data_IF_536147076744
#
_entry.id   IF_536147076744
#
_cell.length_a   1.000
_cell.length_b   1.000
_cell.length_c   1.000
_cell.angle_alpha   90.00
_cell.angle_beta   90.00
_cell.angle_gamma   90.00
#
_symmetry.space_group_name_H-M   'P 1'
#
loop_
_entity.id
_entity.type
_entity.pdbx_description
1 polymer ?
#
# COMPACT_ATOMS: atom_id res chain seq x y z
N UNK A 1 9.60 -7.37 6.79
CA UNK A 1 8.36 -6.72 8.07
C UNK A 1 7.84 -7.72 8.58
N UNK A 2 6.69 -8.66 7.91
CA UNK A 2 5.90 -10.03 7.65
C UNK A 2 6.29 -11.11 8.78
N UNK A 3 7.50 -10.97 9.09
CA UNK A 3 8.45 -12.29 9.98
C UNK A 3 8.49 -11.54 11.16
N UNK A 4 8.43 -10.28 11.49
CA UNK A 4 9.12 -9.82 12.67
C UNK A 4 10.52 -9.69 12.97
N UNK A 5 10.86 -10.36 11.50
CA UNK A 5 12.52 -10.44 11.58
C UNK A 5 13.07 -8.85 12.06
N UNK A 6 12.81 -7.95 11.30
CA UNK A 6 12.78 -6.22 11.06
C UNK A 6 13.07 -5.44 12.19
N UNK A 7 12.20 -6.02 13.13
CA UNK A 7 12.18 -5.42 15.22
C UNK A 7 13.91 -6.03 15.36
N UNK A 8 13.91 -7.45 15.11
CA UNK A 8 15.33 -8.05 15.61
C UNK A 8 16.49 -7.39 14.96
N UNK A 9 16.24 -7.41 13.75
CA UNK A 9 17.60 -6.63 13.10
C UNK A 9 18.04 -5.55 13.35
N UNK A 10 16.46 -4.47 13.34
CA UNK A 10 16.94 -3.34 13.66
C UNK A 10 17.40 -2.78 15.46
N UNK A 11 16.54 -3.93 16.30
CA UNK A 11 16.97 -4.01 18.00
C UNK A 11 18.51 -4.37 18.23
N UNK A 12 19.28 -5.05 17.32
CA UNK A 12 20.08 -5.72 16.97
C UNK A 12 21.61 -4.16 17.09
N UNK A 13 20.81 -3.80 16.30
CA UNK A 13 21.79 -2.30 15.68
C UNK A 13 21.73 -1.32 17.08
N UNK A 14 20.80 -1.24 17.62
CA UNK A 14 20.94 -0.36 18.74
C UNK A 14 21.69 -0.17 20.16
N UNK A 15 22.14 0.73 20.97
CA UNK A 15 22.90 0.56 21.83
C UNK A 15 21.67 -0.43 22.72
N UNK A 16 23.07 -0.97 23.66
CA UNK A 16 22.19 -1.95 25.06
C UNK A 16 21.42 -0.85 25.61
N UNK A 17 20.20 -1.86 25.98
CA UNK A 17 19.23 -0.92 27.18
C UNK A 17 18.17 0.17 26.41
N UNK A 18 18.58 0.36 25.08
CA UNK A 18 17.84 0.96 24.17
C UNK A 18 16.25 0.15 23.71
N UNK A 19 15.32 0.63 22.97
CA UNK A 19 13.95 -0.25 22.65
C UNK A 19 13.83 0.85 21.41
N UNK A 20 12.88 -0.06 20.32
CA UNK A 20 12.07 0.49 19.57
C UNK A 20 10.52 0.97 19.34
N UNK A 21 10.49 2.13 18.59
CA UNK A 21 9.07 2.69 18.53
C UNK A 21 8.98 2.58 17.14
N UNK A 22 8.47 1.29 16.29
CA UNK A 22 8.34 1.35 15.15
C UNK A 22 7.02 2.26 14.42
N UNK A 23 7.32 3.46 13.84
CA UNK A 23 6.09 3.92 13.14
C UNK A 23 5.63 4.00 12.39
N UNK A 24 4.67 3.04 12.00
CA UNK A 24 3.93 3.04 11.19
C UNK A 24 2.90 4.50 10.64
N UNK A 25 2.89 4.86 9.35
CA UNK A 25 2.35 5.81 8.60
C UNK A 25 1.21 5.64 7.91
N UNK A 26 0.56 6.21 7.84
CA UNK A 26 -0.57 6.27 6.78
C UNK A 26 -0.91 7.48 6.08
N UNK A 27 -1.48 7.35 4.57
CA UNK A 27 -1.75 9.08 4.03
C UNK A 27 -3.07 8.26 2.83
N UNK A 28 -3.93 9.26 2.95
CA UNK A 28 -4.93 9.06 1.77
C UNK A 28 -5.70 10.05 1.08
N UNK A 29 -6.29 10.38 0.30
CA UNK A 29 -6.80 11.61 -0.32
C UNK A 29 -8.11 11.37 -0.58
N UNK A 30 -8.87 11.57 0.83
CA UNK A 30 -10.18 11.65 0.90
C UNK A 30 -11.24 12.85 0.51
N UNK A 31 -11.91 12.15 0.44
CA UNK A 31 -12.81 13.25 -0.32
C UNK A 31 -13.96 13.53 0.91
N UNK A 32 -14.57 14.94 1.18
CA UNK A 32 -14.60 15.23 2.32
C UNK A 32 -16.32 15.55 2.15
N UNK A 33 -16.77 16.20 0.90
CA UNK A 33 -18.17 16.56 0.02
C UNK A 33 -18.36 15.87 -1.64
N UNK A 34 -18.82 14.56 -1.47
CA UNK A 34 -19.32 14.51 -2.92
C UNK A 34 -20.60 15.63 -3.58
N UNK A 35 -20.66 16.14 -4.49
CA UNK A 35 -21.49 17.02 -4.83
C UNK A 35 -21.87 18.73 -4.48
N UNK A 36 -20.91 19.10 -3.22
CA UNK A 36 -21.05 20.46 -2.79
C UNK A 36 -19.76 20.88 -2.45
N UNK A 37 -18.69 21.58 -3.51
CA UNK A 37 -17.66 22.29 -3.35
C UNK A 37 -16.44 21.24 -3.37
N UNK A 38 -16.65 20.02 -3.42
CA UNK A 38 -15.68 18.73 -3.93
C UNK A 38 -14.35 19.20 -3.00
N UNK A 39 -14.35 18.94 -1.89
CA UNK A 39 -13.44 19.57 -0.85
C UNK A 39 -12.86 18.13 -0.25
N UNK A 40 -11.59 18.30 -0.35
CA UNK A 40 -10.81 17.08 -0.59
C UNK A 40 -9.57 17.28 0.92
N UNK A 41 -9.51 16.07 1.76
CA UNK A 41 -8.18 16.59 2.35
C UNK A 41 -7.85 15.62 2.64
N UNK A 42 -6.40 15.61 2.65
CA UNK A 42 -5.03 14.41 2.81
C UNK A 42 -4.28 14.30 3.86
N UNK A 43 -5.36 13.98 5.16
CA UNK A 43 -4.64 13.81 6.57
C UNK A 43 -3.48 12.77 5.95
N UNK A 44 -2.41 13.30 7.26
CA UNK A 44 -1.41 11.82 7.71
C UNK A 44 -1.64 11.64 9.29
N UNK A 45 -1.50 10.38 8.93
CA UNK A 45 -1.64 9.34 10.94
C UNK A 45 -0.51 8.83 10.90
N UNK A 46 -0.53 8.60 12.30
CA UNK A 46 0.66 7.77 13.08
C UNK A 46 -0.09 7.06 13.52
N UNK A 47 0.91 5.64 13.87
CA UNK A 47 0.58 4.69 14.82
C UNK A 47 2.07 4.15 15.19
N UNK A 48 2.16 3.39 16.09
CA UNK A 48 3.23 2.46 16.66
C UNK A 48 2.97 1.44 16.48
N UNK A 49 4.07 0.29 16.08
CA UNK A 49 4.06 -1.29 15.60
C UNK A 49 4.13 -2.12 17.58
N UNK A 50 4.51 -1.30 18.73
CA UNK A 50 4.06 -1.54 19.70
C UNK A 50 2.37 -1.74 20.11
N UNK A 51 1.54 -1.15 19.69
CA UNK A 51 0.31 -1.42 19.90
C UNK A 51 -0.31 -2.38 19.30
N UNK A 52 -1.08 -3.46 19.94
CA UNK A 52 -1.65 -4.86 19.23
C UNK A 52 -2.60 -4.07 18.52
N UNK A 53 -2.75 -4.42 16.84
CA UNK A 53 -3.19 -4.13 15.74
C UNK A 53 -5.49 -3.78 16.24
N UNK A 54 -5.56 -4.82 17.18
CA UNK A 54 -7.14 -4.84 17.85
C UNK A 54 -7.36 -3.49 18.48
N UNK A 55 -5.92 -3.16 19.23
CA UNK A 55 -6.09 -1.86 19.75
C UNK A 55 -6.09 -0.71 18.87
N UNK A 56 -5.43 -1.16 17.30
CA UNK A 56 -5.26 0.17 16.50
C UNK A 56 -6.49 -0.20 15.69
N UNK A 57 -6.96 -0.70 15.93
CA UNK A 57 -8.43 -0.84 14.74
C UNK A 57 -9.51 0.08 15.27
N UNK A 58 -9.53 0.00 16.68
CA UNK A 58 -10.54 0.44 17.89
C UNK A 58 -10.57 1.79 17.21
N UNK A 59 -11.42 2.96 17.08
CA UNK A 59 -11.17 4.18 17.23
C UNK A 59 -11.42 4.73 18.59
N UNK A 60 -12.39 4.10 19.05
CA UNK A 60 -12.52 4.64 20.74
C UNK A 60 -10.82 5.01 21.42
N UNK A 61 -10.31 4.11 21.35
CA UNK A 61 -8.53 3.70 21.81
C UNK A 61 -7.53 4.96 21.25
N UNK A 62 -7.76 5.69 20.55
CA UNK A 62 -7.05 6.63 20.12
C UNK A 62 -5.86 5.97 19.90
N UNK A 63 -5.39 4.97 19.48
CA UNK A 63 -4.41 4.38 19.07
C UNK A 63 -3.35 4.59 17.26
N UNK A 64 -4.05 5.56 17.23
CA UNK A 64 -3.58 6.39 16.01
C UNK A 64 -3.83 8.18 16.06
N UNK A 65 -3.21 8.79 15.84
CA UNK A 65 -3.13 10.19 15.83
C UNK A 65 -2.88 10.74 14.55
N UNK A 66 -3.87 12.00 14.15
CA UNK A 66 -3.12 12.84 13.25
C UNK A 66 -2.47 13.69 13.27
N UNK A 67 -1.36 13.52 12.67
CA UNK A 67 -0.12 13.95 12.47
C UNK A 67 -0.38 15.81 11.94
N UNK A 68 -1.26 15.53 10.65
CA UNK A 68 -1.87 17.11 9.94
C UNK A 68 -2.31 16.67 8.67
N UNK A 69 -2.48 17.45 8.11
CA UNK A 69 -3.08 17.83 6.32
C UNK A 69 -2.06 17.99 5.78
N UNK A 70 -1.94 17.62 4.42
CA UNK A 70 -1.20 17.48 3.41
C UNK A 70 -2.17 18.86 2.40
N UNK A 71 -1.31 19.79 1.41
CA UNK A 71 -2.50 20.57 0.91
C UNK A 71 -2.61 19.41 -0.31
N UNK A 72 -4.18 20.45 -0.46
CA UNK A 72 -4.88 19.51 -1.81
C UNK A 72 -4.98 20.99 -2.44
N UNK A 73 -4.14 21.25 -3.46
CA UNK A 73 -3.79 22.52 -4.36
C UNK A 73 -4.06 21.53 -6.34
N UNK A 74 -4.38 22.58 -6.77
CA UNK A 74 -4.81 22.04 -7.91
C UNK A 74 -3.74 22.91 -9.23
N UNK A 75 -2.86 23.74 -8.78
CA UNK A 75 -1.68 24.42 -9.07
C UNK A 75 -2.05 24.65 -10.51
N UNK A 76 -3.25 24.85 -10.50
CA UNK A 76 -3.64 25.52 -11.98
C UNK A 76 -3.09 26.74 -12.76
N UNK A 77 -1.89 27.48 -12.26
CA UNK A 77 -0.72 28.37 -12.86
C UNK A 77 0.80 27.43 -13.50
N UNK A 78 0.77 26.53 -13.39
CA UNK A 78 1.47 25.33 -13.84
C UNK A 78 0.72 25.01 -15.11
N UNK A 79 1.78 24.49 -16.17
CA UNK A 79 1.76 23.61 -17.09
C UNK A 79 1.02 21.68 -16.14
N UNK A 80 -0.01 21.00 -17.10
CA UNK A 80 0.22 19.72 -16.30
C UNK A 80 1.75 18.91 -16.62
N UNK A 81 2.51 18.90 -17.32
CA UNK A 81 4.03 18.73 -17.07
C UNK A 81 4.61 18.50 -15.99
N UNK A 82 4.78 20.21 -15.96
CA UNK A 82 5.03 21.01 -14.35
C UNK A 82 4.30 20.86 -13.40
N UNK A 83 3.09 20.42 -13.38
CA UNK A 83 2.21 20.04 -11.71
C UNK A 83 2.89 18.88 -11.33
N UNK A 84 2.73 17.44 -11.85
CA UNK A 84 3.06 16.14 -11.36
C UNK A 84 4.37 16.39 -10.89
N UNK A 85 5.27 17.29 -11.24
CA UNK A 85 6.70 17.11 -10.66
C UNK A 85 6.93 18.42 -9.24
N UNK A 86 6.05 19.34 -9.22
CA UNK A 86 6.23 20.39 -8.34
C UNK A 86 5.07 19.91 -7.40
N UNK A 87 3.93 18.88 -7.60
CA UNK A 87 3.14 17.99 -6.67
C UNK A 87 3.97 17.06 -6.11
N UNK A 88 4.76 15.93 -6.39
CA UNK A 88 5.70 15.19 -6.06
C UNK A 88 6.77 15.97 -4.88
N UNK A 89 7.29 17.26 -5.11
CA UNK A 89 8.35 17.99 -4.57
C UNK A 89 7.65 18.26 -3.12
N UNK A 90 6.23 18.64 -3.45
CA UNK A 90 5.02 19.57 -2.49
C UNK A 90 4.78 18.47 -1.41
N UNK A 91 4.76 17.26 -1.86
CA UNK A 91 4.42 16.56 -1.16
C UNK A 91 5.91 15.90 -0.26
N UNK A 92 6.54 15.65 -0.80
CA UNK A 92 8.20 15.43 0.39
C UNK A 92 8.46 16.54 1.18
N UNK A 93 7.79 17.82 0.55
CA UNK A 93 8.66 18.73 1.73
C UNK A 93 7.85 19.11 2.55
N UNK A 94 6.33 18.95 2.35
CA UNK A 94 5.38 18.66 3.78
C UNK A 94 5.77 17.41 4.01
N UNK A 95 5.87 16.24 4.04
CA UNK A 95 6.35 15.37 5.07
C UNK A 95 7.95 15.53 5.58
N UNK A 96 8.62 15.69 4.96
CA UNK A 96 10.27 16.36 5.39
C UNK A 96 9.89 17.45 6.66
N UNK A 97 9.19 18.14 6.42
CA UNK A 97 8.93 19.42 7.52
C UNK A 97 8.23 18.50 8.78
N UNK A 98 7.10 17.41 8.31
CA UNK A 98 6.56 16.87 9.72
C UNK A 98 7.37 16.25 10.59
N UNK A 99 8.18 15.54 9.81
CA UNK A 99 8.95 14.48 10.28
C UNK A 99 10.60 14.91 10.53
N UNK A 100 10.77 16.33 10.58
CA UNK A 100 12.40 16.45 10.78
C UNK A 100 12.37 16.72 12.65
N UNK A 101 11.55 16.45 13.61
CA UNK A 101 12.01 15.76 14.66
C UNK A 101 12.27 14.29 14.97
N UNK A 102 11.71 13.85 13.44
CA UNK A 102 12.17 12.17 13.45
C UNK A 102 13.73 11.73 13.49
N UNK A 103 14.51 12.81 12.76
CA UNK A 103 15.87 12.97 12.28
C UNK A 103 16.38 12.62 13.39
N UNK A 104 16.55 13.61 14.70
CA UNK A 104 17.15 13.79 15.79
C UNK A 104 16.86 12.27 16.64
N UNK A 105 15.55 12.07 16.74
CA UNK A 105 15.07 11.40 17.48
C UNK A 105 15.66 9.38 17.10
N UNK A 106 15.35 9.35 15.55
CA UNK A 106 15.83 8.52 15.04
C UNK A 106 17.49 8.04 15.24
N UNK A 107 18.06 8.87 15.40
CA UNK A 107 19.61 9.31 16.10
C UNK A 107 20.07 8.97 17.06
N UNK A 108 19.67 9.30 17.82
CA UNK A 108 20.12 9.39 19.29
C UNK A 108 19.20 8.72 20.27
N UNK A 109 17.89 8.27 19.70
CA UNK A 109 16.68 7.61 20.70
C UNK A 109 16.56 9.66 21.36
N UNK A 110 15.30 8.68 22.20
CA UNK A 110 14.52 9.53 23.30
C UNK A 110 13.74 9.21 24.64
N UNK A 111 15.02 9.47 25.77
CA UNK A 111 14.35 8.44 26.82
C UNK A 111 12.74 8.82 27.26
N UNK A 112 11.81 7.70 27.24
CA UNK A 112 10.84 7.49 27.17
C UNK A 112 10.32 6.88 28.40
N UNK A 113 9.54 7.17 29.38
CA UNK A 113 8.92 6.43 30.53
C UNK A 113 8.11 5.34 29.85
N UNK A 114 8.09 3.77 29.95
CA UNK A 114 7.59 2.75 29.41
C UNK A 114 6.12 2.79 30.51
N UNK A 115 5.47 1.44 29.64
CA UNK A 115 4.25 1.05 30.14
C UNK A 115 4.48 0.36 31.50
N UNK A 116 5.69 0.12 31.82
CA UNK A 116 5.78 -0.79 32.97
C UNK A 116 6.82 0.13 34.27
N UNK A 117 6.50 1.70 33.68
CA UNK A 117 7.60 2.41 34.70
C UNK A 117 8.98 3.03 34.52
N UNK A 118 9.90 2.01 33.86
CA UNK A 118 11.08 2.02 33.48
C UNK A 118 10.93 3.20 32.30
N UNK A 119 12.32 3.77 32.77
CA UNK A 119 12.54 4.94 31.67
C UNK A 119 13.87 4.14 30.84
N UNK A 120 13.60 3.88 29.31
CA UNK A 120 14.48 3.84 28.30
C UNK A 120 14.60 4.64 27.35
N UNK A 121 15.96 4.47 26.34
CA UNK A 121 16.14 4.86 25.15
C UNK A 121 15.46 4.19 24.12
N UNK A 122 14.41 5.10 23.41
CA UNK A 122 13.17 5.21 22.64
C UNK A 122 13.70 5.72 21.20
N UNK A 123 14.20 4.37 20.38
CA UNK A 123 14.19 4.81 19.19
C UNK A 123 13.19 4.76 18.20
N UNK A 124 12.35 6.01 17.80
CA UNK A 124 11.30 6.01 16.61
C UNK A 124 12.40 5.77 15.41
N UNK A 125 11.35 4.72 14.58
CA UNK A 125 11.90 4.93 13.13
C UNK A 125 11.08 4.44 12.31
N UNK A 126 10.99 4.72 11.25
CA UNK A 126 10.01 4.73 10.54
C UNK A 126 9.98 3.55 9.88
N UNK A 127 8.47 2.54 10.16
CA UNK A 127 9.24 0.70 9.63
C UNK A 127 7.89 0.79 8.81
N UNK A 128 7.09 1.27 8.56
CA UNK A 128 5.94 1.07 7.60
C UNK A 128 4.94 2.62 7.05
N UNK A 129 5.12 2.34 5.35
CA UNK A 129 4.05 3.33 5.03
C UNK A 129 2.88 2.37 4.32
N UNK A 130 1.36 2.89 5.23
CA UNK A 130 0.37 1.96 4.86
C UNK A 130 0.00 3.47 3.39
N UNK A 131 -0.04 2.57 1.96
CA UNK A 131 -0.34 3.60 0.96
C UNK A 131 -0.88 2.75 -0.14
N UNK A 132 -2.05 3.59 -0.87
CA UNK A 132 -2.09 2.87 -1.83
C UNK A 132 -1.16 2.56 -2.89
N UNK A 133 -1.40 2.40 -4.42
CA UNK A 133 -0.08 2.08 -5.32
C UNK A 133 0.21 3.41 -6.04
N UNK A 134 -0.81 4.35 -6.08
CA UNK A 134 0.09 5.99 -6.71
C UNK A 134 0.52 6.28 -5.68
N UNK A 135 -0.17 6.23 -4.21
CA UNK A 135 0.88 6.65 -3.19
C UNK A 135 2.17 6.38 -3.00
N UNK A 136 1.90 5.27 -3.08
CA UNK A 136 3.50 4.33 -2.96
C UNK A 136 4.17 4.71 -4.37
N UNK A 137 4.10 5.03 -5.63
CA UNK A 137 4.76 5.48 -6.22
C UNK A 137 5.63 7.12 -5.74
N UNK A 138 4.48 7.71 -5.63
CA UNK A 138 4.57 9.17 -4.90
C UNK A 138 5.64 9.37 -4.07
N UNK A 139 5.36 8.02 -2.70
CA UNK A 139 6.42 7.89 -1.91
C UNK A 139 7.93 7.73 -2.05
N UNK A 140 8.09 6.72 -3.30
CA UNK A 140 8.87 6.23 -3.78
C UNK A 140 9.94 6.91 -4.57
N UNK A 141 9.17 8.36 -5.03
CA UNK A 141 9.43 9.49 -6.03
C UNK A 141 9.70 8.55 -7.73
N UNK A 142 8.96 7.40 -8.11
CA UNK A 142 8.93 6.67 -9.23
C UNK A 142 7.72 7.37 -9.74
N UNK A 143 7.90 7.16 -11.71
CA UNK A 143 6.31 7.08 -12.26
C UNK A 143 5.03 5.55 -12.01
N UNK A 144 3.98 6.46 -11.94
CA UNK A 144 2.71 5.06 -11.49
C UNK A 144 3.69 4.32 -12.59
N UNK A 145 3.41 4.10 -13.42
CA UNK A 145 3.53 2.50 -14.21
C UNK A 145 5.01 2.24 -14.01
N UNK A 146 6.03 2.11 -12.55
CA UNK A 146 7.07 1.89 -12.16
C UNK A 146 6.66 1.37 -10.93
N UNK A 147 7.50 -0.14 -10.56
CA UNK A 147 7.58 -0.33 -9.31
C UNK A 147 8.31 0.17 -8.19
N UNK A 148 7.29 0.74 -6.99
CA UNK A 148 8.19 1.32 -6.28
C UNK A 148 9.30 0.22 -4.85
N UNK A 149 9.05 -0.77 -5.38
CA UNK A 149 9.66 -1.52 -4.29
C UNK A 149 11.11 -2.18 -5.33
N UNK A 150 10.72 -3.12 -6.14
CA UNK A 150 11.98 -3.27 -6.87
C UNK A 150 12.23 -2.62 -8.28
N UNK A 151 13.06 -2.59 -8.85
CA UNK A 151 13.86 -2.61 -10.17
C UNK A 151 12.82 -2.99 -11.79
N UNK A 152 11.97 -3.90 -11.36
CA UNK A 152 11.21 -4.08 -12.50
C UNK A 152 10.85 -3.40 -13.72
N UNK A 153 11.13 -3.82 -15.04
CA UNK A 153 10.52 -2.62 -16.31
C UNK A 153 9.05 -3.29 -16.16
N UNK A 154 8.39 -1.32 -16.81
CA UNK A 154 7.00 -1.68 -16.72
C UNK A 154 6.65 -2.63 -17.88
N UNK A 155 6.97 -3.73 -18.89
CA UNK A 155 6.82 -4.18 -19.58
C UNK A 155 7.24 -5.69 -19.03
N UNK A 156 7.81 -5.72 -18.04
CA UNK A 156 8.32 -7.14 -17.42
C UNK A 156 7.27 -7.30 -16.07
N UNK A 157 6.20 -6.58 -16.17
CA UNK A 157 5.69 -6.83 -14.40
C UNK A 157 4.77 -8.21 -14.58
N UNK A 158 4.58 -8.74 -15.66
CA UNK A 158 4.03 -10.01 -15.72
C UNK A 158 4.43 -11.56 -15.56
N UNK A 159 5.85 -10.82 -15.87
CA UNK A 159 7.21 -11.73 -15.95
C UNK A 159 7.46 -12.98 -14.38
N UNK A 160 7.76 -14.12 -14.51
CA UNK A 160 8.10 -14.54 -12.70
C UNK A 160 9.39 -14.72 -13.02
N UNK A 161 9.95 -13.37 -13.10
CA UNK A 161 11.17 -13.04 -12.71
C UNK A 161 11.66 -12.35 -11.46
N UNK A 162 12.86 -12.42 -10.76
CA UNK A 162 12.91 -11.86 -9.44
C UNK A 162 13.72 -10.38 -10.09
N UNK A 163 13.26 -9.57 -9.65
CA UNK A 163 14.25 -7.97 -9.81
C UNK A 163 14.82 -7.73 -8.60
N UNK A 164 16.18 -7.00 -8.69
CA UNK A 164 16.71 -6.10 -7.23
C UNK A 164 15.43 -5.65 -6.75
N UNK A 165 15.75 -5.65 -5.32
CA UNK A 165 15.16 -4.25 -4.36
C UNK A 165 15.61 -3.06 -5.01
N UNK A 166 14.84 -1.85 -5.00
CA UNK A 166 15.74 -0.54 -5.33
C UNK A 166 16.52 -0.38 -3.76
N UNK A 167 17.73 0.10 -4.55
CA UNK A 167 18.65 0.33 -3.68
C UNK A 167 18.57 1.86 -3.34
N UNK A 168 18.78 1.82 -2.04
CA UNK A 168 18.65 3.54 -1.59
C UNK A 168 19.25 4.98 -2.05
N UNK A 169 20.95 4.46 -1.79
CA UNK A 169 22.08 5.09 -1.84
C UNK A 169 22.10 5.24 -3.67
N UNK A 170 22.20 4.67 -4.43
CA UNK A 170 21.95 4.84 -6.08
C UNK A 170 20.44 5.43 -6.11
N UNK A 171 19.39 5.33 -5.66
CA UNK A 171 18.25 6.63 -6.14
C UNK A 171 18.18 7.79 -5.77
N UNK A 172 19.15 7.95 -4.36
CA UNK A 172 19.40 9.17 -3.97
C UNK A 172 20.42 9.43 -4.92
N UNK A 173 21.47 9.31 -5.53
CA UNK A 173 22.46 9.56 -6.59
C UNK A 173 21.53 10.32 -7.79
N UNK A 174 20.82 8.93 -8.08
CA UNK A 174 19.84 9.60 -9.98
C UNK A 174 18.96 11.02 -9.18
N UNK A 175 18.22 10.44 -7.95
CA UNK A 175 17.51 11.75 -7.71
C UNK A 175 18.07 12.94 -7.78
N UNK A 176 19.39 13.32 -7.13
CA UNK A 176 20.36 14.33 -7.40
C UNK A 176 20.50 15.16 -8.26
N UNK A 177 20.88 13.92 -9.32
CA UNK A 177 21.35 14.19 -10.80
C UNK A 177 20.31 15.22 -11.53
N UNK A 178 19.59 15.12 -11.25
CA UNK A 178 18.26 16.02 -12.03
C UNK A 178 18.49 17.69 -11.86
N UNK A 179 19.54 17.88 -10.93
CA UNK A 179 19.72 19.48 -10.79
C UNK A 179 20.86 19.72 -11.76
N UNK A 180 21.42 18.46 -12.22
CA UNK A 180 22.89 18.57 -12.83
C UNK A 180 22.46 19.19 -14.20
N UNK A 181 23.56 19.31 -15.07
CA UNK A 181 23.89 19.72 -16.26
C UNK A 181 23.41 18.38 -17.49
N UNK A 182 24.25 17.29 -16.70
CA UNK A 182 24.07 15.67 -17.37
C UNK A 182 23.24 15.27 -16.04
N UNK A 183 21.72 14.59 -16.43
CA UNK A 183 21.20 13.51 -15.82
C UNK A 183 21.60 12.09 -15.63
N UNK A 184 21.30 11.29 -14.43
CA UNK A 184 22.13 9.72 -14.76
C UNK A 184 21.85 9.02 -15.40
N UNK A 185 22.02 8.39 -16.68
CA UNK A 185 21.29 7.27 -17.04
C UNK A 185 20.13 6.63 -15.95
N UNK A 186 20.20 6.18 -14.94
CA UNK A 186 19.75 5.37 -13.89
C UNK A 186 18.44 5.79 -13.34
N UNK A 187 18.63 7.19 -13.83
CA UNK A 187 17.12 7.99 -13.73
C UNK A 187 15.85 7.71 -14.55
N UNK A 188 16.24 7.37 -15.40
CA UNK A 188 15.21 7.17 -17.15
C UNK A 188 15.22 5.27 -16.50
N UNK A 189 15.90 4.61 -16.56
CA UNK A 189 16.02 3.07 -15.98
C UNK A 189 15.36 3.01 -14.73
N UNK A 190 15.34 3.61 -13.83
CA UNK A 190 14.58 3.18 -11.89
C UNK A 190 12.95 4.16 -12.62
N UNK A 191 13.14 4.73 -13.45
CA UNK A 191 11.50 5.37 -13.71
C UNK A 191 11.02 6.47 -12.84
N UNK A 192 12.17 6.83 -12.51
CA UNK A 192 12.36 7.99 -11.59
C UNK A 192 11.47 9.41 -11.45
N UNK A 193 11.19 10.09 -11.07
CA UNK A 193 10.38 11.51 -10.88
C UNK A 193 11.36 13.09 -10.15
N UNK A 194 11.10 14.25 -10.73
CA UNK A 194 12.12 15.32 -10.46
C UNK A 194 12.20 15.53 -8.84
N UNK A 195 12.41 14.50 -7.86
CA UNK A 195 12.27 14.76 -6.46
C UNK A 195 13.76 15.14 -5.91
N UNK A 196 14.32 16.21 -6.29
CA UNK A 196 15.88 16.12 -5.38
C UNK A 196 16.46 15.38 -4.75
N UNK A 197 15.29 16.17 -3.30
CA UNK A 197 15.41 15.49 -1.73
C UNK A 197 14.13 15.57 -1.41
N UNK A 198 13.74 13.87 -1.48
CA UNK A 198 13.10 13.34 -0.90
C UNK A 198 12.88 12.86 0.60
N UNK A 199 11.92 13.38 1.50
CA UNK A 199 11.79 12.83 2.87
C UNK A 199 12.66 12.26 3.79
N UNK A 200 12.78 11.09 3.01
CA UNK A 200 13.26 9.85 3.94
C UNK A 200 14.66 9.91 3.39
N UNK A 201 15.45 10.62 2.97
CA UNK A 201 16.72 10.92 2.30
C UNK A 201 17.82 10.95 4.06
N UNK A 202 16.81 11.72 5.00
CA UNK A 202 18.21 12.32 5.92
C UNK A 202 16.89 11.16 7.35
N UNK A 203 16.03 9.96 7.03
CA UNK A 203 16.01 9.51 8.16
C UNK A 203 16.80 8.43 8.66
N UNK A 204 17.29 8.42 9.68
CA UNK A 204 18.08 7.18 10.22
C UNK A 204 17.36 5.74 9.91
N UNK A 205 18.16 4.44 9.82
CA UNK A 205 17.79 3.39 9.93
C UNK A 205 16.69 3.18 9.06
N UNK A 206 16.22 3.87 8.05
CA UNK A 206 14.81 4.07 7.42
C UNK A 206 15.66 3.11 5.73
N UNK A 207 15.11 2.04 5.27
CA UNK A 207 15.37 2.12 3.84
C UNK A 207 13.27 2.35 3.42
N UNK A 208 12.80 3.39 2.76
CA UNK A 208 11.94 3.47 2.20
C UNK A 208 10.80 2.38 1.47
N UNK A 209 11.82 1.52 0.32
CA UNK A 209 11.52 0.43 -0.15
C UNK A 209 11.05 -1.03 0.57
N UNK A 210 11.62 -0.68 1.61
CA UNK A 210 11.26 -1.76 2.43
C UNK A 210 9.81 -1.27 3.48
N UNK A 211 9.65 -0.12 3.13
CA UNK A 211 8.37 0.33 4.43
C UNK A 211 7.24 0.27 3.21
N UNK A 212 6.75 0.12 2.36
CA UNK A 212 5.48 -0.09 1.95
C UNK A 212 5.15 -1.39 2.03
N UNK A 213 3.71 -1.35 2.56
CA UNK A 213 2.48 -2.64 2.90
C UNK A 213 2.20 -3.28 1.65
N UNK A 214 1.67 -4.32 1.48
CA UNK A 214 0.28 -4.67 0.36
C UNK A 214 -0.90 -4.12 0.90
N UNK A 215 -2.11 -3.21 -0.07
CA UNK A 215 -2.84 -3.21 0.36
C UNK A 215 -4.00 -4.03 -0.27
N UNK A 216 -4.20 -4.81 0.29
CA UNK A 216 -5.22 -5.75 0.14
C UNK A 216 -6.68 -5.73 -0.24
N UNK A 217 -7.30 -4.50 -0.42
CA UNK A 217 -8.45 -4.19 -0.67
C UNK A 217 -7.84 -3.33 -2.37
N UNK A 218 -7.41 -2.56 -2.81
CA UNK A 218 -6.87 -1.77 -3.79
C UNK A 218 -5.95 -3.09 -5.16
N UNK A 219 -5.15 -3.44 -4.41
CA UNK A 219 -4.47 -5.03 -5.28
C UNK A 219 -4.91 -6.05 -5.33
N UNK A 220 -5.64 -6.73 -4.18
CA UNK A 220 -6.00 -8.20 -4.65
C UNK A 220 -7.81 -8.30 -4.63
N UNK A 221 -8.52 -7.35 -3.39
CA UNK A 221 -9.70 -7.66 -3.83
C UNK A 221 -10.34 -6.79 -5.15
N UNK A 222 -10.03 -5.56 -5.25
CA UNK A 222 -10.09 -4.50 -6.50
C UNK A 222 -9.48 -5.27 -8.00
N UNK A 223 -8.46 -4.83 -7.59
CA UNK A 223 -7.21 -5.28 -8.60
C UNK A 223 -6.99 -6.44 -8.92
N UNK A 224 -6.26 -7.35 -8.69
CA UNK A 224 -6.10 -8.63 -9.12
C UNK A 224 -7.89 -9.56 -9.42
N UNK A 225 -8.42 -9.75 -8.09
CA UNK A 225 -9.99 -10.43 -8.27
C UNK A 225 -10.90 -9.43 -9.07
N UNK A 226 -11.56 -8.56 -8.86
CA UNK A 226 -12.36 -7.67 -9.68
C UNK A 226 -11.82 -6.95 -11.45
N UNK A 227 -10.94 -6.70 -10.95
CA UNK A 227 -10.88 -5.80 -12.62
C UNK A 227 -9.89 -6.90 -13.61
N UNK A 228 -9.28 -7.68 -12.96
CA UNK A 228 -8.57 -8.50 -14.02
C UNK A 228 -9.46 -10.49 -13.85
N UNK A 229 -9.45 -11.07 -12.47
CA UNK A 229 -9.87 -12.51 -12.80
C UNK A 229 -11.45 -12.65 -13.15
N UNK A 230 -12.53 -11.59 -12.65
CA UNK A 230 -13.89 -11.69 -13.00
C UNK A 230 -13.74 -11.24 -14.76
N UNK A 231 -13.16 -10.10 -14.30
CA UNK A 231 -13.60 -9.63 -16.42
C UNK A 231 -13.08 -11.02 -16.96
N UNK A 232 -12.35 -11.16 -16.82
CA UNK A 232 -11.22 -12.54 -17.38
C UNK A 232 -12.31 -13.99 -17.65
N UNK A 233 -12.61 -14.40 -16.86
CA UNK A 233 -13.75 -15.76 -16.14
C UNK A 233 -15.12 -14.93 -16.63
N UNK A 234 -15.72 -13.59 -16.81
CA UNK A 234 -16.91 -13.65 -17.89
C UNK A 234 -16.61 -13.32 -18.95
N UNK A 235 -15.14 -12.63 -20.17
CA UNK A 235 -14.92 -13.27 -20.91
C UNK A 235 -15.12 -14.54 -21.51
N UNK A 236 -14.39 -15.40 -20.88
CA UNK A 236 -13.95 -16.68 -20.71
C UNK A 236 -15.56 -17.81 -21.23
N UNK A 237 -16.41 -17.48 -19.96
CA UNK A 237 -18.05 -18.21 -19.50
C UNK A 237 -19.03 -17.84 -20.73
N UNK A 238 -18.95 -16.09 -20.86
CA UNK A 238 -20.23 -15.33 -21.21
C UNK A 238 -20.52 -14.61 -20.08
N UNK A 239 -21.33 -13.54 -20.52
CA UNK A 239 -21.51 -12.42 -19.38
C UNK A 239 -22.79 -12.57 -19.11
N UNK A 240 -23.91 -13.14 -19.56
CA UNK A 240 -24.92 -13.33 -19.43
C UNK A 240 -25.11 -15.11 -19.08
N UNK A 241 -24.45 -16.09 -19.55
CA UNK A 241 -24.38 -17.16 -18.62
C UNK A 241 -24.19 -17.05 -16.58
N UNK A 242 -22.72 -16.22 -16.80
CA UNK A 242 -22.31 -16.08 -15.14
C UNK A 242 -23.77 -15.07 -14.26
N UNK A 243 -24.08 -14.44 -14.97
CA UNK A 243 -25.10 -13.39 -14.53
C UNK A 243 -26.32 -13.94 -13.85
N UNK A 244 -26.83 -15.07 -15.09
CA UNK A 244 -27.89 -15.96 -14.74
C UNK A 244 -27.54 -16.90 -13.45
N UNK A 245 -25.95 -17.64 -13.24
CA UNK A 245 -25.57 -18.13 -12.35
C UNK A 245 -25.87 -17.50 -11.17
N UNK A 246 -25.12 -16.51 -10.91
CA UNK A 246 -25.62 -15.63 -9.69
C UNK A 246 -27.29 -15.27 -9.44
N UNK A 247 -28.31 -15.40 -10.47
CA UNK A 247 -29.35 -14.74 -9.94
C UNK A 247 -30.21 -16.29 -9.73
N UNK A 248 -29.55 -17.34 -10.12
CA UNK A 248 -30.49 -18.55 -10.05
C UNK A 248 -29.79 -19.17 -8.27
N UNK A 249 -28.18 -18.48 -8.01
CA UNK A 249 -28.09 -19.03 -6.56
C UNK A 249 -29.08 -18.84 -5.43
N UNK A 250 -28.89 -19.92 -4.42
CA UNK A 250 -29.99 -19.98 -3.54
C UNK A 250 -29.81 -18.90 -2.75
N UNK A 251 -30.69 -18.88 -1.84
CA UNK A 251 -30.29 -17.60 -0.95
C UNK A 251 -29.90 -17.98 0.33
N UNK A 252 -29.30 -17.50 1.01
CA UNK A 252 -28.61 -18.03 2.21
C UNK A 252 -28.11 -16.74 3.16
N UNK A 253 -28.42 -16.95 4.27
CA UNK A 253 -28.54 -15.60 5.00
C UNK A 253 -26.97 -14.96 5.17
N UNK A 254 -25.89 -16.21 5.34
CA UNK A 254 -24.92 -14.85 5.11
C UNK A 254 -24.25 -14.52 3.72
N UNK A 255 -25.27 -14.57 3.08
CA UNK A 255 -24.24 -14.93 1.56
C UNK A 255 -24.88 -13.27 1.07
N UNK A 256 -24.18 -12.62 0.13
CA UNK A 256 -25.35 -11.21 -0.51
C UNK A 256 -25.77 -12.14 -1.77
N UNK A 257 -26.96 -12.14 -2.50
CA UNK A 257 -27.78 -12.29 -3.20
C UNK A 257 -27.70 -11.37 -4.10
N UNK A 258 -27.59 -11.48 -5.56
CA UNK A 258 -27.55 -10.47 -6.69
C UNK A 258 -28.00 -11.04 -8.02
N UNK A 259 -29.52 -10.88 -7.35
CA UNK A 259 -30.94 -10.54 -7.74
C UNK A 259 -30.93 -9.98 -9.31
N UNK A 260 -29.97 -9.55 -10.11
CA UNK A 260 -29.58 -8.55 -11.52
C UNK A 260 -28.29 -9.29 -12.11
N UNK A 261 -27.93 -9.99 -11.59
CA UNK A 261 -26.31 -10.49 -11.86
C UNK A 261 -25.44 -9.53 -11.48
N UNK A 262 -23.85 -9.71 -11.71
CA UNK A 262 -23.28 -8.84 -11.52
C UNK A 262 -22.72 -7.46 -12.88
N UNK A 263 -22.94 -7.77 -13.83
CA UNK A 263 -22.70 -7.13 -15.00
C UNK A 263 -23.63 -5.84 -14.99
N UNK A 264 -24.66 -5.68 -14.29
CA UNK A 264 -25.67 -4.66 -13.89
C UNK A 264 -25.30 -2.72 -13.24
N UNK A 265 -23.90 -3.89 -12.57
CA UNK A 265 -22.76 -2.94 -11.19
C UNK A 265 -22.33 -2.05 -11.57
N UNK A 266 -22.00 -0.96 -11.93
CA UNK A 266 -21.66 0.25 -12.50
C UNK A 266 -20.58 0.76 -10.89
N UNK A 267 -21.06 0.47 -9.99
CA UNK A 267 -20.38 1.06 -8.82
C UNK A 267 -20.43 0.25 -7.75
N UNK A 268 -19.03 0.03 -7.45
CA UNK A 268 -18.69 -1.59 -6.49
C UNK A 268 -18.10 -1.09 -4.87
N UNK A 269 -18.49 -1.06 -3.90
CA UNK A 269 -18.29 -1.28 -2.61
C UNK A 269 -16.94 -2.10 -2.53
N UNK A 270 -16.02 -1.62 -1.41
CA UNK A 270 -15.52 -2.82 -1.17
C UNK A 270 -16.22 -3.82 0.03
N UNK A 271 -16.81 -4.00 0.03
CA UNK A 271 -18.16 -5.00 1.11
C UNK A 271 -18.42 -5.52 -0.32
N UNK A 272 -18.97 -5.43 -1.18
CA UNK A 272 -19.96 -6.13 -3.01
C UNK A 272 -18.45 -6.85 -3.21
N UNK A 273 -17.29 -6.22 -3.24
CA UNK A 273 -16.00 -7.24 -3.69
C UNK A 273 -15.91 -8.39 -3.27
N UNK A 274 -15.63 -7.92 -1.62
CA UNK A 274 -15.73 -9.32 -0.97
C UNK A 274 -16.74 -10.71 -0.83
N UNK A 275 -18.39 -9.70 -0.82
CA UNK A 275 -19.39 -10.96 -0.80
C UNK A 275 -19.63 -11.37 -2.33
N UNK A 276 -18.70 -10.97 -3.45
CA UNK A 276 -18.74 -11.91 -4.68
C UNK A 276 -17.46 -13.02 -4.53
N UNK A 277 -16.36 -12.34 -3.95
CA UNK A 277 -15.58 -13.19 -3.63
C UNK A 277 -16.26 -14.50 -3.09
N UNK A 278 -16.78 -14.66 -2.31
CA UNK A 278 -16.90 -15.70 -1.46
C UNK A 278 -17.92 -16.95 -1.92
N UNK A 279 -18.53 -16.44 -3.78
CA UNK A 279 -19.55 -17.12 -4.58
C UNK A 279 -18.68 -17.35 -5.54
N UNK A 280 -18.31 -16.74 -6.05
CA UNK A 280 -17.63 -16.78 -7.40
C UNK A 280 -16.96 -17.91 -7.76
N UNK A 281 -16.21 -18.76 -7.37
CA UNK A 281 -15.55 -19.68 -7.64
C UNK A 281 -16.84 -20.82 -7.59
N UNK A 282 -17.63 -21.05 -7.47
CA UNK A 282 -18.83 -21.85 -7.39
C UNK A 282 -19.37 -21.46 -8.81
N UNK A 283 -19.87 -20.14 -9.03
CA UNK A 283 -20.42 -19.59 -10.31
C UNK A 283 -20.23 -20.18 -11.37
N UNK A 284 -18.38 -19.69 -11.21
CA UNK A 284 -17.80 -19.95 -12.93
C UNK A 284 -18.22 -21.57 -12.93
N UNK A 285 -17.94 -22.38 -12.09
CA UNK A 285 -18.00 -23.67 -12.31
C UNK A 285 -18.81 -24.34 -13.33
N UNK A 286 -18.66 -24.90 -14.06
CA UNK A 286 -19.68 -25.40 -15.27
C UNK A 286 -19.87 -23.99 -16.26
N UNK A 287 -19.78 -23.14 -15.87
CA UNK A 287 -20.29 -21.78 -17.03
C UNK A 287 -18.56 -21.73 -17.93
N UNK A 288 -17.39 -22.13 -17.42
CA UNK A 288 -16.27 -21.50 -17.81
C UNK A 288 -15.50 -22.80 -17.94
N UNK A 289 -14.28 -23.70 -19.07
CA UNK A 289 -14.12 -24.50 -18.96
C UNK A 289 -12.94 -24.72 -17.40
N UNK A 290 -12.87 -25.98 -17.30
CA UNK A 290 -12.30 -27.03 -16.02
C UNK A 290 -11.31 -26.25 -15.32
N UNK A 291 -10.10 -26.01 -16.36
CA UNK A 291 -8.85 -25.16 -16.04
C UNK A 291 -9.42 -23.76 -15.88
N UNK A 292 -10.03 -22.78 -16.13
CA UNK A 292 -10.38 -21.38 -15.55
C UNK A 292 -10.86 -21.26 -14.42
N UNK A 293 -11.91 -22.69 -13.84
CA UNK A 293 -11.82 -22.44 -12.90
C UNK A 293 -11.10 -22.73 -11.61
N UNK A 294 -9.71 -24.02 -11.93
CA UNK A 294 -8.98 -23.98 -10.87
C UNK A 294 -7.59 -22.85 -11.32
N UNK A 295 -7.57 -21.80 -11.69
CA UNK A 295 -7.02 -20.60 -11.86
C UNK A 295 -7.55 -19.48 -10.58
N UNK A 296 -9.38 -19.49 -11.11
CA UNK A 296 -10.05 -18.60 -10.18
C UNK A 296 -10.15 -19.16 -8.81
N UNK A 297 -10.04 -20.51 -8.42
CA UNK A 297 -9.97 -21.26 -7.09
C UNK A 297 -8.58 -20.76 -6.65
N UNK A 298 -7.74 -20.93 -7.05
CA UNK A 298 -6.54 -20.43 -6.62
C UNK A 298 -6.10 -19.21 -6.28
N UNK A 299 -6.20 -18.63 -6.63
CA UNK A 299 -6.37 -16.88 -6.46
C UNK A 299 -7.72 -16.87 -5.65
N UNK A 300 -8.41 -17.11 -5.82
CA UNK A 300 -9.70 -16.72 -4.49
C UNK A 300 -8.42 -17.15 -3.12
N UNK A 301 -8.58 -18.70 -3.09
CA UNK A 301 -7.83 -18.91 -2.10
C UNK A 301 -6.76 -18.08 -1.45
N UNK A 302 -5.38 -18.05 -2.51
CA UNK A 302 -4.42 -17.37 -2.19
C UNK A 302 -5.17 -15.87 -1.16
N UNK A 303 -5.98 -15.17 -2.06
CA UNK A 303 -6.20 -14.06 -1.18
C UNK A 303 -7.41 -14.24 -0.10
N UNK A 304 -7.73 -15.21 0.35
CA UNK A 304 -8.18 -15.75 1.34
C UNK A 304 -6.71 -15.92 2.29
N UNK A 305 -5.84 -16.83 2.10
CA UNK A 305 -4.91 -16.73 2.89
C UNK A 305 -3.96 -15.10 3.16
N UNK A 306 -3.66 -15.06 2.78
CA UNK A 306 -3.43 -13.46 2.76
C UNK A 306 -3.90 -12.31 3.25
N UNK A 307 -5.06 -12.78 3.54
CA UNK A 307 -6.14 -11.82 4.29
C UNK A 307 -6.10 -12.13 5.95
N UNK A 308 -5.44 -13.52 6.60
CA UNK A 308 -5.33 -13.68 7.44
C UNK A 308 -4.80 -12.87 8.52
N UNK A 309 -4.85 -12.84 9.84
CA UNK A 309 -4.39 -12.05 10.77
C UNK A 309 -3.08 -12.61 11.09
N UNK A 310 -2.64 -14.10 10.77
CA UNK A 310 -1.79 -14.57 11.52
C UNK A 310 -1.57 -15.53 10.20
N UNK A 311 0.20 -15.63 10.15
CA UNK A 311 0.50 -16.62 9.08
C UNK A 311 0.93 -17.78 10.35
N UNK A 312 0.50 -19.44 9.40
CA UNK A 312 1.51 -20.48 10.17
C UNK A 312 2.33 -20.77 8.98
N UNK A 313 3.62 -21.46 9.40
CA UNK A 313 4.42 -21.89 8.12
C UNK A 313 3.69 -22.59 7.04
N UNK A 314 2.51 -23.69 7.60
CA UNK A 314 1.69 -24.34 6.53
C UNK A 314 0.92 -23.61 5.82
N UNK A 315 0.43 -22.10 6.53
CA UNK A 315 -0.29 -21.03 5.31
C UNK A 315 0.69 -19.92 4.52
N UNK A 316 2.08 -19.82 4.68
CA UNK A 316 3.13 -19.33 4.17
C UNK A 316 3.09 -20.37 3.18
N UNK A 317 3.47 -21.61 3.22
CA UNK A 317 3.60 -22.31 2.11
C UNK A 317 2.53 -22.88 0.76
N UNK A 318 1.34 -22.20 1.91
CA UNK A 318 0.01 -21.73 0.37
C UNK A 318 0.12 -20.66 -0.32
N UNK A 319 0.90 -19.92 0.09
CA UNK A 319 1.39 -18.23 -0.51
C UNK A 319 2.18 -18.46 -1.45
#
# INVERSE_FOLDING_TARGET
>A
MWTAEWWWEMQERLPEGATIAPLIVFSDKTVLTQFIGDKQAWPVYLTIGNISKDIQNKPSKHAVVLLGYLPVTKLECLSEKARQGVTYRLFHTCISKMFKPLIKAGKNGVLMTCADGCIRRVFPILAAYVADYPEQCLIACVKENSCPICQVPPDQHGEAIQYPIRDIDTTLAALKSVNKEAVSPEYKTLGLRPVPQPFWENLPHVNIFSCFTPDLLHQLHKGVFKDHLVKWCMELAGKQEVDQHFQKMPSHPSLRHFKKGISSISQWTGREHKEMQKVFASLICGAAHSKVTTVARAVIDFIYYASFPSQSSETLWRI
#
